data_IF_344731236343
#
_entry.id   IF_344731236343
#
_cell.length_a   1.000
_cell.length_b   1.000
_cell.length_c   1.000
_cell.angle_alpha   90.00
_cell.angle_beta   90.00
_cell.angle_gamma   90.00
#
_symmetry.space_group_name_H-M   'P 1'
#
loop_
_entity.id
_entity.type
_entity.pdbx_description
1 polymer ?
#
# COMPACT_ATOMS: atom_id res chain seq x y z
N UNK A 1 -6.79 8.52 11.57
CA UNK A 1 -6.38 9.48 11.19
C UNK A 1 -6.22 10.63 11.83
N UNK A 2 -7.03 11.63 11.59
CA UNK A 2 -7.35 12.88 12.68
C UNK A 2 -7.46 12.83 14.75
N UNK A 3 -6.74 11.61 15.14
CA UNK A 3 -6.49 11.53 16.63
C UNK A 3 -5.26 11.53 16.63
N UNK A 4 -4.44 11.36 15.47
CA UNK A 4 -2.93 10.82 15.40
C UNK A 4 -2.50 12.76 14.99
N UNK A 5 -3.00 13.01 14.01
CA UNK A 5 -3.02 14.82 13.85
C UNK A 5 -3.28 15.65 14.79
N UNK A 6 -3.97 15.52 15.44
CA UNK A 6 -4.30 16.02 16.77
C UNK A 6 -3.27 16.30 17.90
N UNK A 7 -3.07 14.89 18.24
CA UNK A 7 -2.50 14.79 19.22
C UNK A 7 -0.79 14.08 19.33
N UNK A 8 -0.43 13.68 17.92
CA UNK A 8 0.80 12.80 17.46
C UNK A 8 0.30 11.74 17.69
N UNK A 9 1.12 10.66 17.20
CA UNK A 9 1.18 9.30 17.00
C UNK A 9 1.35 8.81 18.41
N UNK A 10 2.68 9.51 19.45
CA UNK A 10 3.28 9.20 20.90
C UNK A 10 2.24 9.17 21.99
N UNK A 11 1.29 10.29 21.59
CA UNK A 11 0.57 10.65 22.90
C UNK A 11 -0.94 9.95 22.71
N UNK A 12 -1.13 9.38 21.15
CA UNK A 12 -2.62 8.72 21.31
C UNK A 12 -2.83 7.16 21.65
N UNK A 13 -3.30 6.83 22.35
CA UNK A 13 -3.96 5.67 22.94
C UNK A 13 -4.82 4.94 22.22
N UNK A 14 -5.06 3.54 22.54
CA UNK A 14 -5.83 2.20 22.02
C UNK A 14 -6.97 2.23 22.38
N UNK A 15 -7.30 3.14 23.65
CA UNK A 15 -8.45 3.24 24.27
C UNK A 15 -8.99 4.51 23.67
N UNK A 16 -8.55 6.02 23.30
CA UNK A 16 -8.71 6.96 22.87
C UNK A 16 -9.57 6.94 21.30
N UNK A 17 -8.46 5.48 20.54
CA UNK A 17 -8.88 5.45 19.39
C UNK A 17 -10.49 4.44 19.69
N UNK A 18 -10.19 3.48 20.20
CA UNK A 18 -11.81 2.62 20.61
C UNK A 18 -12.62 3.47 21.05
N UNK A 19 -12.54 4.63 21.56
CA UNK A 19 -13.78 5.49 22.31
C UNK A 19 -14.57 6.41 20.91
N UNK A 20 -13.18 6.82 20.25
CA UNK A 20 -13.62 7.79 19.15
C UNK A 20 -14.14 6.97 18.01
N UNK A 21 -13.85 5.29 17.89
CA UNK A 21 -14.34 4.49 16.99
C UNK A 21 -15.92 3.51 17.41
N UNK A 22 -15.79 4.14 18.98
CA UNK A 22 -16.89 3.61 19.47
C UNK A 22 -17.24 1.97 19.83
N UNK A 23 -16.38 1.34 20.16
CA UNK A 23 -15.92 0.70 20.50
C UNK A 23 -15.19 0.08 21.36
N UNK A 24 -15.76 -0.99 22.42
CA UNK A 24 -14.26 -1.39 23.47
C UNK A 24 -13.08 -1.21 22.89
N UNK A 25 -11.98 -1.06 23.76
CA UNK A 25 -10.55 -1.23 23.70
C UNK A 25 -10.25 -2.78 23.18
N UNK A 26 -10.34 -3.85 23.81
CA UNK A 26 -10.47 -4.95 23.33
C UNK A 26 -10.92 -5.53 21.84
N UNK A 27 -11.88 -4.67 21.27
CA UNK A 27 -12.35 -4.42 19.91
C UNK A 27 -11.34 -4.69 18.96
N UNK A 28 -10.79 -3.20 19.38
CA UNK A 28 -9.45 -2.74 18.63
C UNK A 28 -8.60 -3.97 18.96
N UNK A 29 -8.33 -4.45 19.87
CA UNK A 29 -6.78 -5.42 20.44
C UNK A 29 -6.99 -6.53 19.46
N UNK A 30 -8.26 -7.07 19.30
CA UNK A 30 -8.73 -8.19 18.76
C UNK A 30 -8.43 -8.09 17.05
N UNK A 31 -8.85 -6.67 16.65
CA UNK A 31 -8.47 -6.92 15.27
C UNK A 31 -6.96 -6.52 15.10
N UNK A 32 -6.58 -5.76 15.06
CA UNK A 32 -5.15 -4.91 14.85
C UNK A 32 -4.13 -5.90 15.66
N UNK A 33 -4.33 -6.23 17.17
CA UNK A 33 -3.34 -6.71 17.96
C UNK A 33 -2.61 -5.80 18.85
N UNK A 34 -2.00 -5.07 17.79
CA UNK A 34 -1.06 -3.43 18.20
C UNK A 34 -1.51 -1.95 18.01
N UNK A 35 -1.23 -0.88 18.45
CA UNK A 35 -1.67 -0.17 17.80
C UNK A 35 -1.00 0.56 16.95
N UNK A 36 0.56 0.15 15.98
CA UNK A 36 1.17 0.09 15.13
C UNK A 36 0.11 -0.12 14.38
N UNK A 37 -0.09 -1.30 14.25
CA UNK A 37 -1.60 -2.16 12.96
C UNK A 37 -2.56 -1.31 12.94
N UNK A 38 -2.85 -0.38 13.81
CA UNK A 38 -3.95 0.22 13.25
C UNK A 38 -3.82 1.41 12.00
N UNK A 39 -2.67 1.57 11.94
CA UNK A 39 -2.25 2.72 11.00
C UNK A 39 -2.08 2.00 10.21
N UNK A 40 -1.46 1.22 9.59
CA UNK A 40 -0.71 -0.28 8.54
C UNK A 40 -1.36 -0.82 8.15
N UNK A 41 -2.84 -1.02 9.32
CA UNK A 41 -3.36 -2.30 8.37
C UNK A 41 -3.84 -1.99 7.08
N UNK A 42 -4.53 -2.46 6.09
CA UNK A 42 -5.18 -2.02 5.06
C UNK A 42 -6.62 -2.82 4.98
N UNK A 43 -7.34 -2.10 4.78
CA UNK A 43 -9.34 -2.73 4.26
C UNK A 43 -8.95 -2.77 3.41
N UNK A 44 -9.71 -4.87 2.70
CA UNK A 44 -9.84 -5.42 1.27
C UNK A 44 -10.96 -4.93 0.71
N UNK A 45 -11.09 -3.31 0.77
CA UNK A 45 -12.35 -2.42 0.23
C UNK A 45 -12.88 -3.23 -1.43
N UNK A 46 -14.26 -2.38 -1.31
CA UNK A 46 -14.35 -3.10 -2.85
C UNK A 46 -13.39 -2.73 -4.31
N UNK A 47 -13.17 -1.00 -3.85
CA UNK A 47 -12.42 -0.85 -4.90
C UNK A 47 -10.92 -1.28 -5.20
N UNK A 48 -10.46 -1.53 -3.63
CA UNK A 48 -8.96 -1.84 -3.65
C UNK A 48 -9.30 -3.41 -4.39
N UNK A 49 -10.20 -4.61 -3.80
CA UNK A 49 -10.51 -6.03 -4.86
C UNK A 49 -10.49 -5.39 -6.44
N UNK A 50 -10.56 -4.86 -6.42
CA UNK A 50 -11.26 -4.80 -7.93
C UNK A 50 -10.18 -3.93 -8.77
N UNK A 51 -9.19 -3.04 -8.09
CA UNK A 51 -8.02 -2.69 -8.88
C UNK A 51 -6.66 -3.92 -8.91
N UNK A 52 -7.25 -4.21 -7.83
CA UNK A 52 -6.30 -5.68 -7.79
C UNK A 52 -5.95 -6.85 -8.40
N UNK A 53 -7.78 -6.91 -9.14
CA UNK A 53 -7.79 -7.77 -10.61
C UNK A 53 -7.26 -7.25 -11.51
N UNK A 54 -7.75 -5.96 -11.68
CA UNK A 54 -6.76 -5.44 -13.02
C UNK A 54 -5.38 -5.61 -12.91
N UNK A 55 -4.71 -4.99 -11.80
CA UNK A 55 -3.18 -5.91 -11.64
C UNK A 55 -3.26 -6.90 -11.99
N UNK A 56 -3.85 -8.06 -11.33
CA UNK A 56 -3.75 -9.37 -11.88
C UNK A 56 -3.88 -10.15 -13.45
N UNK A 57 -4.73 -8.98 -13.77
CA UNK A 57 -5.02 -9.49 -15.14
C UNK A 57 -3.67 -8.93 -16.22
N UNK A 58 -3.64 -7.96 -15.65
CA UNK A 58 -1.76 -7.42 -16.49
C UNK A 58 -0.93 -8.39 -16.54
N UNK A 59 -0.40 -8.32 -15.15
CA UNK A 59 0.61 -9.91 -14.95
C UNK A 59 0.10 -10.77 -15.72
N UNK A 60 -1.34 -11.41 -15.63
CA UNK A 60 -1.57 -12.65 -16.52
C UNK A 60 -1.29 -12.07 -18.14
N UNK A 61 -1.56 -11.04 -18.47
CA UNK A 61 -1.69 -10.97 -20.18
C UNK A 61 0.14 -10.37 -20.36
N UNK A 62 0.28 -9.72 -19.92
CA UNK A 62 1.56 -8.96 -19.86
C UNK A 62 3.21 -9.69 -19.07
N UNK A 63 3.23 -10.50 -18.38
CA UNK A 63 3.96 -11.04 -17.23
C UNK A 63 4.04 -9.74 -16.41
N UNK A 64 3.91 -8.35 -16.39
CA UNK A 64 4.49 -7.54 -15.70
C UNK A 64 2.97 -6.58 -15.24
N UNK A 65 2.93 -5.03 -14.44
CA UNK A 65 1.42 -4.76 -14.39
C UNK A 65 1.76 -3.28 -15.62
N UNK A 66 0.67 -2.93 -15.89
CA UNK A 66 0.66 -1.85 -16.86
C UNK A 66 0.38 -0.64 -16.19
N UNK A 67 1.04 0.42 -16.75
CA UNK A 67 0.29 2.07 -16.35
C UNK A 67 -0.87 1.87 -16.75
N UNK A 68 -1.80 1.37 -17.16
CA UNK A 68 -2.80 1.43 -17.13
C UNK A 68 -4.03 1.04 -15.87
N UNK A 69 -3.72 -0.35 -15.40
CA UNK A 69 -3.48 -1.18 -14.17
C UNK A 69 -3.56 -0.34 -13.06
N UNK A 70 -2.16 0.49 -12.91
CA UNK A 70 -1.87 1.18 -12.08
C UNK A 70 -3.13 2.65 -11.92
N UNK A 71 -3.57 3.59 -13.01
CA UNK A 71 -4.28 4.17 -13.35
C UNK A 71 -5.52 3.95 -12.94
N UNK A 72 -5.78 3.29 -13.07
CA UNK A 72 -7.56 1.87 -13.03
C UNK A 72 -7.39 2.22 -11.42
N UNK A 73 -6.59 1.11 -10.63
CA UNK A 73 -6.68 1.02 -9.37
C UNK A 73 -6.47 2.76 -8.38
N UNK A 74 -5.55 3.05 -8.99
CA UNK A 74 -5.99 4.63 -8.27
C UNK A 74 -7.25 5.76 -8.55
N UNK A 75 -7.70 5.50 -9.63
CA UNK A 75 -8.64 5.99 -9.96
C UNK A 75 -9.63 5.49 -9.88
N UNK A 76 -10.43 4.00 -9.33
CA UNK A 76 -10.89 3.38 -8.44
C UNK A 76 -11.00 3.62 -7.08
N UNK A 77 -9.89 4.05 -6.57
CA UNK A 77 -9.57 4.01 -5.02
C UNK A 77 -9.74 5.80 -4.96
N UNK A 78 -9.86 6.68 -5.74
CA UNK A 78 -10.14 7.51 -5.34
C UNK A 78 -11.67 8.25 -5.93
N UNK A 79 -12.01 7.41 -6.38
CA UNK A 79 -14.16 6.85 -6.92
C UNK A 79 -14.63 6.56 -5.49
N UNK A 80 -13.41 6.13 -4.66
CA UNK A 80 -15.08 5.54 -3.28
C UNK A 80 -15.13 5.92 -2.43
N UNK A 81 -14.23 7.22 -2.37
CA UNK A 81 -13.96 7.70 -0.88
C UNK A 81 -13.21 10.20 -1.37
N UNK A 82 -14.22 10.40 -1.00
CA UNK A 82 -13.78 11.75 -1.84
C UNK A 82 -12.44 12.17 -1.07
N UNK A 83 -12.01 11.94 0.39
CA UNK A 83 -10.95 12.35 1.09
C UNK A 83 -9.85 11.17 1.03
N UNK A 84 -9.99 10.02 0.13
CA UNK A 84 -9.13 9.01 0.03
C UNK A 84 -8.01 9.48 -0.23
N UNK A 85 -7.24 10.26 -0.63
CA UNK A 85 -5.94 10.72 -0.91
C UNK A 85 -5.32 11.40 -0.14
N UNK A 86 -6.06 12.27 0.63
CA UNK A 86 -6.04 13.42 1.96
C UNK A 86 -5.64 11.84 3.17
N UNK A 87 -6.55 11.53 3.09
CA UNK A 87 -6.43 10.63 3.93
C UNK A 87 -5.22 9.56 4.38
N UNK A 88 -5.02 8.89 2.73
CA UNK A 88 -3.36 8.14 2.64
C UNK A 88 -2.31 9.31 3.13
N UNK A 89 -2.25 10.36 2.25
CA UNK A 89 -1.23 11.34 2.59
C UNK A 89 -0.87 11.39 3.70
N UNK A 90 -1.70 11.58 4.72
CA UNK A 90 -1.65 11.71 5.70
C UNK A 90 -0.90 10.48 6.84
N UNK A 91 -1.93 9.33 6.30
CA UNK A 91 -0.88 8.10 6.82
C UNK A 91 0.51 7.61 6.36
N UNK A 92 1.23 8.08 5.07
CA UNK A 92 2.31 8.09 5.13
C UNK A 92 3.31 8.83 5.10
N UNK A 93 3.04 10.35 5.58
CA UNK A 93 3.61 10.73 5.92
C UNK A 93 3.63 11.05 8.26
N UNK A 94 2.73 10.27 8.19
CA UNK A 94 2.97 9.35 9.46
C UNK A 94 3.88 8.53 9.71
N UNK A 95 3.48 7.21 8.81
CA UNK A 95 4.28 6.28 8.97
C UNK A 95 5.65 6.42 8.52
N UNK A 96 6.15 7.11 7.27
CA UNK A 96 7.58 7.77 7.20
C UNK A 96 8.32 9.07 7.83
N UNK A 97 7.40 8.97 9.28
CA UNK A 97 8.26 10.28 10.17
C UNK A 97 8.30 9.44 11.45
N UNK A 98 7.57 7.97 11.51
CA UNK A 98 7.62 7.01 12.90
C UNK A 98 8.72 5.83 12.39
N UNK A 99 9.97 5.85 12.77
CA UNK A 99 10.16 4.37 12.56
C UNK A 99 9.83 3.37 13.26
N UNK A 100 8.89 3.21 14.32
CA UNK A 100 8.16 1.64 14.71
C UNK A 100 7.08 1.80 13.50
N UNK A 101 6.56 2.94 13.30
CA UNK A 101 5.14 2.51 11.99
C UNK A 101 5.87 1.88 11.08
N UNK A 102 6.85 2.40 10.64
CA UNK A 102 7.57 2.12 9.06
C UNK A 102 8.22 0.86 9.14
N UNK A 103 8.81 0.18 10.25
CA UNK A 103 9.00 -1.28 10.98
C UNK A 103 7.90 -2.07 10.90
N UNK A 104 6.50 -1.60 11.20
CA UNK A 104 5.17 -2.26 11.07
C UNK A 104 4.89 -2.53 10.17
N UNK A 105 4.86 -1.85 9.35
CA UNK A 105 4.19 -1.86 7.61
C UNK A 105 5.16 -2.54 6.98
N UNK A 106 6.52 -2.52 7.16
CA UNK A 106 7.24 -3.57 6.48
C UNK A 106 7.09 -5.49 6.96
N UNK A 107 7.08 -5.29 8.42
CA UNK A 107 6.40 -6.74 9.10
C UNK A 107 4.99 -6.97 8.54
N UNK A 108 4.28 -6.24 8.19
CA UNK A 108 2.67 -6.51 7.84
C UNK A 108 2.53 -6.76 5.77
N UNK A 109 3.61 -6.45 5.48
CA UNK A 109 3.72 -6.59 3.92
C UNK A 109 3.89 -7.95 4.13
N UNK A 110 4.41 -8.66 4.49
CA UNK A 110 3.93 -10.67 4.45
C UNK A 110 3.09 -11.05 4.67
N UNK A 111 2.01 -10.79 5.44
CA UNK A 111 0.43 -10.80 4.90
C UNK A 111 0.29 -10.73 3.87
N UNK A 112 0.04 -9.26 3.35
CA UNK A 112 0.08 -9.05 1.92
C UNK A 112 0.38 -9.83 0.77
N UNK A 113 1.63 -9.64 0.77
CA UNK A 113 2.63 -11.15 0.13
C UNK A 113 1.83 -12.59 0.06
N UNK A 114 1.54 -13.06 1.40
CA UNK A 114 0.47 -14.11 1.14
C UNK A 114 -0.71 -13.77 0.59
N UNK A 115 -1.63 -12.92 0.62
CA UNK A 115 -3.10 -12.94 0.42
C UNK A 115 -2.41 -12.50 -1.03
N UNK A 116 -2.00 -11.72 -2.02
CA UNK A 116 -2.31 -11.34 -2.80
C UNK A 116 -1.58 -12.93 -3.92
N UNK A 117 -0.13 -13.92 -3.10
CA UNK A 117 0.24 -14.75 -3.94
C UNK A 117 -0.77 -16.30 -4.48
N UNK A 118 -2.19 -15.97 -3.27
CA UNK A 118 -3.27 -16.80 -3.27
C UNK A 118 -4.27 -16.64 -4.49
N UNK A 119 -4.13 -15.20 -5.06
CA UNK A 119 -5.00 -14.72 -6.36
C UNK A 119 -4.01 -15.36 -7.34
N UNK A 120 -2.98 -15.09 -7.83
CA UNK A 120 -1.85 -15.07 -8.54
C UNK A 120 -1.94 -16.65 -9.14
N UNK A 121 -2.42 -16.78 -10.95
CA UNK A 121 -2.58 -17.88 -11.34
C UNK A 121 -1.51 -18.80 -11.99
N UNK A 122 -0.37 -18.41 -10.70
CA UNK A 122 1.25 -19.44 -11.08
C UNK A 122 1.27 -20.13 -10.25
N UNK A 123 2.42 -20.69 -10.20
CA UNK A 123 3.32 -21.89 -9.40
C UNK A 123 3.40 -21.16 -7.85
N UNK A 124 3.17 -22.21 -7.13
CA UNK A 124 3.47 -21.55 -5.20
C UNK A 124 4.68 -20.62 -5.07
N UNK A 125 5.93 -20.69 -5.65
CA UNK A 125 7.00 -20.14 -5.43
C UNK A 125 7.04 -18.87 -6.53
N UNK A 126 6.53 -18.26 -8.17
CA UNK A 126 6.27 -17.67 -8.51
C UNK A 126 5.54 -16.92 -8.31
N UNK A 127 3.65 -17.34 -8.00
CA UNK A 127 3.25 -16.22 -7.02
C UNK A 127 3.59 -15.19 -5.88
N UNK A 128 4.44 -16.22 -4.83
CA UNK A 128 5.24 -15.35 -3.95
C UNK A 128 6.50 -14.47 -4.57
N UNK A 129 7.02 -14.87 -4.82
CA UNK A 129 7.97 -13.86 -5.41
C UNK A 129 7.67 -12.72 -6.52
N UNK A 130 6.48 -13.18 -7.26
CA UNK A 130 5.88 -11.39 -8.15
C UNK A 130 5.36 -11.27 -6.82
N UNK A 131 3.80 -11.48 -5.89
CA UNK A 131 3.35 -11.04 -5.27
C UNK A 131 4.00 -9.76 -3.89
N UNK A 132 5.44 -10.65 -3.50
CA UNK A 132 6.25 -9.27 -2.77
C UNK A 132 7.10 -8.99 -3.29
N UNK A 133 7.28 -8.67 -4.81
CA UNK A 133 7.65 -7.79 -5.65
C UNK A 133 7.39 -6.35 -5.44
N UNK A 134 5.58 -6.90 -5.94
CA UNK A 134 4.85 -5.96 -6.31
C UNK A 134 4.40 -4.93 -4.98
N UNK A 135 3.97 -5.92 -3.70
CA UNK A 135 4.04 -5.24 -2.58
C UNK A 135 5.23 -4.50 -2.16
N UNK A 136 6.71 -5.06 -2.32
CA UNK A 136 7.91 -4.38 -2.27
C UNK A 136 7.76 -3.11 -2.81
N UNK A 137 7.17 -3.13 -4.11
CA UNK A 137 7.55 -1.64 -5.31
C UNK A 137 6.63 -0.42 -4.65
N UNK A 138 5.47 -0.91 -4.58
CA UNK A 138 4.45 0.22 -4.15
C UNK A 138 4.57 0.36 -2.67
N UNK A 139 5.16 -0.63 -1.71
CA UNK A 139 5.45 0.44 -0.36
C UNK A 139 6.53 1.19 -0.50
N UNK A 140 7.26 1.06 -1.35
CA UNK A 140 8.94 1.99 -1.53
C UNK A 140 8.02 3.40 -2.19
N UNK A 141 7.53 3.17 -3.38
CA UNK A 141 6.62 4.23 -4.27
C UNK A 141 5.93 5.17 -3.23
N UNK A 142 5.39 4.45 -2.32
CA UNK A 142 4.53 5.60 -1.40
C UNK A 142 4.90 6.50 -0.54
N UNK A 143 6.69 4.97 -0.04
CA UNK A 143 7.34 5.93 0.82
C UNK A 143 7.88 7.49 0.24
N UNK A 144 8.20 6.98 -0.74
CA UNK A 144 8.54 8.22 -1.75
C UNK A 144 7.93 9.24 -2.29
N UNK A 145 6.55 9.11 -2.54
CA UNK A 145 5.78 9.75 -3.05
C UNK A 145 5.61 11.18 -2.03
N UNK A 146 5.60 11.32 -0.77
CA UNK A 146 5.95 12.00 -0.14
C UNK A 146 6.79 13.03 -0.54
N UNK A 147 7.46 12.67 -0.70
CA UNK A 147 9.14 13.71 -1.38
C UNK A 147 9.10 14.02 -2.71
N UNK A 148 7.63 13.98 -3.36
CA UNK A 148 7.41 14.06 -4.40
C UNK A 148 6.78 15.14 -5.11
N UNK A 149 6.82 16.06 -6.14
CA UNK A 149 6.15 17.33 -6.64
C UNK A 149 4.80 17.04 -6.52
N UNK A 150 3.58 17.74 -6.38
CA UNK A 150 2.27 17.87 -6.59
C UNK A 150 1.70 16.61 -5.31
N UNK A 151 2.19 15.80 -4.67
CA UNK A 151 2.22 15.41 -2.96
C UNK A 151 0.58 16.78 -2.40
N UNK A 152 -0.51 16.09 -2.33
CA UNK A 152 -0.91 14.53 -1.93
C UNK A 152 -2.02 14.47 -3.43
N UNK A 153 -1.33 14.69 -4.99
CA UNK A 153 -2.30 13.94 -5.68
C UNK A 153 -2.04 12.59 -6.29
N UNK A 154 -3.42 12.66 -7.41
CA UNK A 154 -3.20 11.39 -8.00
C UNK A 154 -2.05 10.78 -9.15
N UNK A 155 -2.26 11.91 -9.90
CA UNK A 155 -1.37 11.70 -11.05
C UNK A 155 0.15 11.67 -10.56
N UNK A 156 0.34 12.27 -9.58
CA UNK A 156 1.86 12.19 -8.66
C UNK A 156 1.90 10.92 -8.01
N UNK A 157 0.87 10.60 -7.33
CA UNK A 157 0.82 9.30 -7.23
C UNK A 157 0.51 7.57 -8.20
N UNK A 158 0.11 8.05 -8.93
CA UNK A 158 0.01 7.36 -10.11
C UNK A 158 1.52 7.40 -10.61
N UNK A 159 2.48 7.79 -11.34
CA UNK A 159 3.54 8.00 -11.62
C UNK A 159 4.69 7.36 -10.50
N UNK A 160 4.44 7.72 -9.36
CA UNK A 160 5.44 7.06 -8.66
C UNK A 160 5.06 5.60 -8.27
N UNK A 161 4.16 5.39 -8.39
CA UNK A 161 3.92 3.85 -8.27
C UNK A 161 4.20 3.12 -9.72
N UNK A 162 4.36 3.69 -10.52
CA UNK A 162 4.72 3.35 -11.97
C UNK A 162 6.21 3.17 -11.97
N UNK A 163 6.53 4.27 -11.78
CA UNK A 163 8.35 4.36 -11.60
C UNK A 163 8.81 3.01 -10.80
N UNK A 164 8.50 2.91 -9.20
CA UNK A 164 8.70 1.74 -8.79
C UNK A 164 8.66 0.47 -9.11
N UNK A 165 7.19 0.27 -9.89
CA UNK A 165 6.72 -1.45 -10.41
C UNK A 165 7.39 -1.46 -11.62
N UNK A 166 7.80 -0.21 -11.97
CA UNK A 166 8.70 -0.21 -13.22
C UNK A 166 10.42 -0.85 -13.14
N UNK A 167 10.83 -0.29 -12.03
CA UNK A 167 12.23 -0.63 -11.51
C UNK A 167 12.29 -2.32 -11.28
N UNK A 168 11.35 -2.96 -11.08
CA UNK A 168 11.36 -4.27 -10.93
C UNK A 168 12.10 -4.93 -12.01
N UNK A 169 11.64 -4.67 -13.12
CA UNK A 169 11.98 -4.97 -14.53
C UNK A 169 13.53 -4.65 -14.50
N UNK A 170 14.37 -5.47 -14.02
CA UNK A 170 16.12 -5.34 -14.54
C UNK A 170 16.27 -5.43 -15.99
N UNK A 171 16.78 -4.29 -16.62
CA UNK A 171 16.75 -3.93 -18.26
C UNK A 171 17.86 -4.87 -18.61
N UNK A 172 17.60 -5.95 -19.61
CA UNK A 172 18.31 -6.71 -20.25
C UNK A 172 19.23 -5.93 -20.90
N UNK A 173 20.64 -6.04 -19.96
CA UNK A 173 21.72 -5.73 -20.71
C UNK A 173 22.15 -6.41 -21.65
N UNK A 174 21.81 -5.90 -22.83
CA UNK A 174 22.12 -6.69 -24.40
C UNK A 174 23.66 -6.65 -23.90
N UNK A 175 24.14 -7.78 -24.22
CA UNK A 175 25.65 -8.09 -24.22
C UNK A 175 26.21 -7.12 -25.75
N UNK A 176 27.11 -6.07 -25.31
CA UNK A 176 27.71 -5.46 -26.40
C UNK A 176 28.13 -6.49 -27.42
N UNK A 177 27.49 -6.63 -28.37
CA UNK A 177 28.73 -7.26 -29.63
C UNK A 177 29.70 -7.12 -29.77
N UNK A 178 30.24 -7.61 -29.61
CA UNK A 178 31.87 -7.52 -29.84
C UNK A 178 31.96 -8.48 -30.99
#
# INVERSE_FOLDING_TARGET
MALFEAHGYAATTVEQIAQAAEVAPITVYRYFGTKEATVVSVSLTPALREGLGLMADALASHGAPTGEAVSGLVSLLVAEEDDWLDGLAARINLVASTPELEQAMWAKSSTWTTTLAEELPTDALSARVQARALVGACLEGLLEWRDRPGFPDAESLTGVIQEALGAIRVPATSPATA
#
